data_IF_532696554423
#
_entry.id   IF_532696554423
#
_cell.length_a   1.000
_cell.length_b   1.000
_cell.length_c   1.000
_cell.angle_alpha   90.00
_cell.angle_beta   90.00
_cell.angle_gamma   90.00
#
_symmetry.space_group_name_H-M   'P 1'
#
loop_
_entity.id
_entity.type
_entity.pdbx_description
1 polymer ?
#
# COMPACT_ATOMS: atom_id res chain seq x y z
N UNK A 1 -32.16 -23.95 12.16
CA UNK A 1 -31.72 -22.95 10.82
C UNK A 1 -31.36 -24.33 9.79
N UNK A 2 -31.29 -24.18 8.45
CA UNK A 2 -31.11 -24.91 7.63
C UNK A 2 -29.67 -24.48 7.14
N UNK A 3 -28.57 -25.15 6.64
CA UNK A 3 -27.35 -24.56 6.23
C UNK A 3 -27.23 -23.87 5.39
N UNK A 4 -27.79 -24.02 4.39
CA UNK A 4 -27.95 -23.43 3.69
C UNK A 4 -28.47 -21.63 3.79
N UNK A 5 -29.36 -21.29 5.08
CA UNK A 5 -29.31 -20.23 5.23
C UNK A 5 -27.90 -19.29 6.14
N UNK A 6 -27.10 -20.27 6.90
CA UNK A 6 -25.74 -20.10 7.63
C UNK A 6 -24.49 -19.45 6.23
N UNK A 7 -24.31 -20.38 5.21
CA UNK A 7 -24.11 -19.92 3.87
C UNK A 7 -24.02 -18.55 3.38
N UNK A 8 -25.48 -18.06 2.86
CA UNK A 8 -25.48 -16.92 2.63
C UNK A 8 -25.22 -15.56 3.22
N UNK A 9 -25.11 -15.83 4.28
CA UNK A 9 -24.59 -14.83 5.50
C UNK A 9 -22.82 -14.67 5.75
N UNK A 10 -22.22 -15.68 5.00
CA UNK A 10 -20.36 -15.93 4.82
C UNK A 10 -20.31 -15.56 3.69
N UNK A 11 -20.77 -15.85 2.50
CA UNK A 11 -21.14 -15.26 1.30
C UNK A 11 -21.01 -13.68 1.26
N UNK A 12 -22.11 -13.37 2.01
CA UNK A 12 -22.65 -11.83 1.96
C UNK A 12 -21.57 -11.18 3.14
N UNK A 13 -21.05 -11.61 4.42
CA UNK A 13 -19.65 -11.42 4.68
C UNK A 13 -18.12 -11.44 4.11
N UNK A 14 -18.10 -12.00 2.96
CA UNK A 14 -17.14 -11.88 2.50
C UNK A 14 -16.93 -11.05 1.15
N UNK A 15 -18.21 -10.68 0.47
CA UNK A 15 -18.31 -9.55 -0.42
C UNK A 15 -18.36 -8.46 0.72
N UNK A 16 -19.12 -7.79 1.89
CA UNK A 16 -18.35 -6.95 2.27
C UNK A 16 -16.94 -6.66 2.96
N UNK A 17 -16.31 -7.73 2.93
CA UNK A 17 -15.06 -7.56 3.79
C UNK A 17 -14.38 -7.21 2.44
N UNK A 18 -14.25 -7.54 1.61
CA UNK A 18 -13.70 -6.80 0.07
C UNK A 18 -14.36 -5.67 -0.74
N UNK A 19 -15.59 -5.47 -0.27
CA UNK A 19 -16.43 -4.05 -0.25
C UNK A 19 -15.37 -2.77 0.14
N UNK A 20 -15.41 -1.64 -0.89
CA UNK A 20 -15.13 -0.26 -0.50
C UNK A 20 -15.70 0.32 1.21
N UNK A 21 -16.89 -0.45 1.20
CA UNK A 21 -17.26 -0.05 2.32
C UNK A 21 -16.37 -0.23 3.61
N UNK A 22 -16.02 -1.30 3.48
CA UNK A 22 -14.96 -1.76 4.81
C UNK A 22 -13.51 -1.49 4.62
N UNK A 23 -13.06 -1.70 3.15
CA UNK A 23 -11.40 -1.36 2.78
C UNK A 23 -11.43 0.19 2.94
N UNK A 24 -12.21 0.96 2.83
CA UNK A 24 -12.16 2.75 2.53
C UNK A 24 -11.53 3.11 3.61
N UNK A 25 -12.63 3.36 4.73
CA UNK A 25 -12.01 3.46 6.31
C UNK A 25 -10.74 2.98 6.65
N UNK A 26 -10.93 1.61 6.90
CA UNK A 26 -10.07 1.22 7.11
C UNK A 26 -8.34 1.38 6.98
N UNK A 27 -8.57 1.38 5.43
CA UNK A 27 -6.94 1.54 4.83
C UNK A 27 -7.15 3.33 5.32
N UNK A 28 -7.39 3.68 5.27
CA UNK A 28 -7.22 5.59 5.36
C UNK A 28 -6.64 5.44 7.27
N UNK A 29 -7.60 4.50 8.25
CA UNK A 29 -6.69 4.82 9.59
C UNK A 29 -5.71 4.19 9.64
N UNK A 30 -5.37 3.15 8.75
CA UNK A 30 -4.14 2.40 8.88
C UNK A 30 -3.24 3.43 8.65
N UNK A 31 -3.54 3.37 7.15
CA UNK A 31 -2.05 4.71 6.36
C UNK A 31 -2.02 6.20 7.72
N UNK A 32 -3.26 6.68 8.53
CA UNK A 32 -2.79 8.12 8.81
C UNK A 32 -2.20 7.83 10.14
N UNK A 33 -2.28 7.02 10.87
CA UNK A 33 -2.59 6.51 12.37
C UNK A 33 -0.81 5.31 12.25
N UNK A 34 -0.79 4.85 11.31
CA UNK A 34 1.26 3.50 10.95
C UNK A 34 1.98 5.20 11.36
N UNK A 35 2.16 6.09 11.31
CA UNK A 35 2.84 6.52 11.02
C UNK A 35 4.18 6.62 12.34
N UNK A 36 3.57 6.44 13.60
CA UNK A 36 4.20 6.18 14.71
C UNK A 36 4.85 5.28 15.27
N UNK A 37 4.36 4.30 14.02
CA UNK A 37 4.75 2.57 14.49
C UNK A 37 5.89 1.95 14.07
N UNK A 38 6.74 1.73 14.86
CA UNK A 38 8.15 1.71 14.96
C UNK A 38 8.83 0.14 15.41
N UNK A 39 9.66 -0.50 14.18
CA UNK A 39 9.85 -2.09 14.11
C UNK A 39 10.22 -2.47 15.44
N UNK A 40 11.44 -1.41 16.24
CA UNK A 40 11.98 -1.59 17.70
C UNK A 40 11.15 -1.40 19.06
N UNK A 41 9.31 -0.52 18.55
CA UNK A 41 8.91 -0.19 20.06
C UNK A 41 7.31 -0.92 19.99
N UNK A 42 7.33 -1.58 21.12
CA UNK A 42 5.96 -2.97 21.20
C UNK A 42 4.96 -1.59 22.23
N UNK A 43 6.07 -1.39 23.18
CA UNK A 43 5.04 -1.08 24.52
C UNK A 43 4.90 0.92 24.41
N UNK A 44 3.99 1.70 23.93
CA UNK A 44 3.89 2.82 24.01
C UNK A 44 1.97 2.92 23.93
N UNK A 45 2.22 3.77 24.76
CA UNK A 45 0.61 4.20 25.18
C UNK A 45 -0.29 4.87 24.38
N UNK A 46 0.35 5.32 23.41
CA UNK A 46 0.02 5.89 22.37
C UNK A 46 -0.66 4.93 21.21
N UNK A 47 0.19 4.10 20.79
CA UNK A 47 -0.19 2.53 19.76
C UNK A 47 -1.78 2.12 20.87
N UNK A 48 -1.43 2.12 22.31
CA UNK A 48 -2.84 1.05 22.79
C UNK A 48 -3.86 2.29 22.61
N UNK A 49 -4.02 3.59 22.81
CA UNK A 49 -5.12 4.27 22.30
C UNK A 49 -5.62 4.36 20.65
N UNK A 50 -4.92 4.07 20.43
CA UNK A 50 -4.89 3.81 18.64
C UNK A 50 -5.29 2.39 18.26
N UNK A 51 -5.29 1.80 18.98
CA UNK A 51 -6.03 0.04 19.49
C UNK A 51 -7.09 0.15 19.29
N UNK A 52 -7.40 1.26 20.86
CA UNK A 52 -8.88 1.02 20.76
C UNK A 52 -9.66 1.55 19.80
N UNK A 53 -9.39 2.71 19.20
CA UNK A 53 -9.70 3.16 18.43
C UNK A 53 -9.98 2.40 16.97
N UNK A 54 -9.02 1.68 16.64
CA UNK A 54 -9.18 0.87 15.77
C UNK A 54 -10.10 -0.28 16.06
N UNK A 55 -10.30 -0.96 17.05
CA UNK A 55 -11.27 -1.82 17.59
C UNK A 55 -12.69 -0.91 17.52
N UNK A 56 -12.84 0.31 17.78
CA UNK A 56 -14.12 0.71 17.81
C UNK A 56 -14.60 1.09 16.23
N UNK A 57 -13.48 1.52 15.93
CA UNK A 57 -13.95 1.56 13.84
C UNK A 57 -14.67 -0.23 13.28
N UNK A 58 -13.17 -1.19 14.05
CA UNK A 58 -13.86 -2.47 13.33
C UNK A 58 -15.60 -2.51 14.13
N UNK A 59 -15.29 -2.59 15.30
CA UNK A 59 -16.70 -2.89 15.84
C UNK A 59 -18.17 -2.30 15.39
N UNK A 60 -17.81 -1.11 14.58
CA UNK A 60 -19.07 -0.16 14.48
C UNK A 60 -19.07 -0.91 12.87
N UNK A 61 -18.17 -1.12 12.53
CA UNK A 61 -18.51 -1.60 10.86
C UNK A 61 -19.06 -2.90 10.59
N UNK A 62 -18.48 -3.60 11.19
CA UNK A 62 -19.46 -5.03 11.29
C UNK A 62 -20.65 -5.25 12.21
N UNK A 63 -20.81 -3.62 13.28
CA UNK A 63 -22.78 -3.98 13.59
C UNK A 63 -23.10 -3.20 12.89
N UNK A 64 -23.15 -2.24 12.16
CA UNK A 64 -23.67 -2.00 10.82
C UNK A 64 -23.85 -3.01 10.04
N UNK A 65 -23.06 -3.87 9.69
CA UNK A 65 -23.51 -4.82 8.38
C UNK A 65 -24.12 -5.48 8.92
N UNK A 66 -24.54 -5.73 10.31
CA UNK A 66 -25.48 -7.43 10.82
C UNK A 66 -26.95 -6.44 11.11
N UNK A 67 -26.92 -5.42 11.06
CA UNK A 67 -27.92 -4.53 11.21
C UNK A 67 -28.67 -4.35 9.78
N UNK A 68 -27.95 -4.22 8.82
CA UNK A 68 -28.28 -3.72 7.43
C UNK A 68 -28.83 -5.06 6.74
N UNK A 69 -28.39 -6.37 7.34
CA UNK A 69 -28.53 -7.37 6.61
C UNK A 69 -29.47 -8.53 7.63
N UNK A 70 -30.02 -7.58 8.47
CA UNK A 70 -30.86 -7.91 9.44
C UNK A 70 -30.21 -9.55 10.23
N UNK A 71 -29.38 -9.39 11.00
CA UNK A 71 -28.83 -10.72 11.55
C UNK A 71 -28.61 -10.48 13.22
N UNK A 72 -28.19 -11.30 14.00
CA UNK A 72 -27.58 -11.67 15.53
C UNK A 72 -26.50 -12.06 15.53
N UNK A 73 -26.02 -11.28 16.10
CA UNK A 73 -24.40 -11.56 16.32
C UNK A 73 -23.95 -13.62 16.54
N UNK A 74 -24.94 -14.23 17.16
CA UNK A 74 -24.96 -15.80 17.45
C UNK A 74 -25.27 -16.30 16.14
N UNK A 75 -25.90 -15.71 15.00
CA UNK A 75 -26.23 -16.21 13.79
C UNK A 75 -24.74 -15.84 12.70
N UNK A 76 -24.16 -14.55 13.08
CA UNK A 76 -23.04 -14.42 12.39
C UNK A 76 -21.58 -15.31 12.89
N UNK A 77 -21.81 -15.52 14.17
CA UNK A 77 -21.07 -16.70 14.62
C UNK A 77 -21.00 -18.19 14.17
N UNK A 78 -22.10 -18.34 14.02
CA UNK A 78 -22.07 -19.75 13.81
C UNK A 78 -22.12 -19.81 12.00
N UNK A 79 -21.78 -19.32 11.59
CA UNK A 79 -22.05 -19.27 9.86
C UNK A 79 -20.47 -18.78 9.43
N UNK A 80 -19.84 -18.51 10.42
CA UNK A 80 -18.72 -18.61 10.51
C UNK A 80 -17.81 -19.77 11.06
N UNK A 81 -18.37 -20.41 11.79
CA UNK A 81 -18.37 -21.77 12.85
C UNK A 81 -18.40 -22.93 11.50
N UNK A 82 -19.29 -22.85 10.54
CA UNK A 82 -19.72 -23.95 9.69
C UNK A 82 -18.89 -23.64 8.44
N UNK A 83 -18.84 -22.62 7.91
CA UNK A 83 -18.18 -22.43 6.72
C UNK A 83 -16.45 -22.71 6.52
N UNK A 84 -15.77 -23.18 8.00
CA UNK A 84 -14.28 -23.44 7.84
C UNK A 84 -13.90 -24.28 7.11
N UNK A 85 -14.54 -25.39 6.39
CA UNK A 85 -14.16 -26.58 5.56
C UNK A 85 -14.03 -25.75 3.95
N UNK A 86 -14.78 -24.77 3.54
CA UNK A 86 -14.86 -24.71 2.54
C UNK A 86 -13.99 -23.41 1.72
N UNK A 87 -13.56 -22.65 2.28
CA UNK A 87 -12.76 -21.68 1.22
C UNK A 87 -11.23 -21.61 2.05
N UNK A 88 -10.71 -21.22 0.63
CA UNK A 88 -9.03 -20.57 1.01
C UNK A 88 -8.79 -19.13 1.50
N UNK A 89 -8.97 -19.01 2.88
CA UNK A 89 -9.01 -17.70 3.27
C UNK A 89 -7.92 -17.43 2.79
N UNK A 90 -8.55 -16.03 2.04
CA UNK A 90 -7.50 -15.09 1.71
C UNK A 90 -6.96 -14.54 2.98
N UNK A 91 -5.80 -14.86 3.73
CA UNK A 91 -5.21 -14.39 4.78
C UNK A 91 -4.94 -12.69 5.55
N UNK A 92 -4.83 -11.99 4.26
CA UNK A 92 -4.81 -10.23 4.12
C UNK A 92 -6.52 -10.20 4.89
N UNK A 93 -7.43 -10.82 3.94
CA UNK A 93 -8.98 -10.37 4.05
C UNK A 93 -9.12 -10.21 5.56
N UNK A 94 -9.10 -11.41 6.69
CA UNK A 94 -9.77 -11.62 7.62
C UNK A 94 -8.33 -10.94 9.03
N UNK A 95 -7.21 -10.39 7.90
CA UNK A 95 -6.24 -9.49 9.15
C UNK A 95 -6.54 -8.72 9.91
N UNK A 96 -7.09 -7.91 9.79
CA UNK A 96 -7.72 -6.75 10.26
C UNK A 96 -8.97 -7.14 11.27
N UNK A 97 -9.71 -8.19 11.24
CA UNK A 97 -10.57 -8.12 12.13
C UNK A 97 -9.87 -9.11 13.35
N UNK A 98 -9.13 -10.20 13.00
CA UNK A 98 -7.53 -10.43 13.91
C UNK A 98 -6.79 -9.53 14.43
N UNK A 99 -6.18 -8.32 13.97
CA UNK A 99 -5.46 -7.69 14.19
C UNK A 99 -6.59 -6.68 15.66
N UNK A 100 -7.93 -6.51 15.54
CA UNK A 100 -9.13 -6.09 16.30
C UNK A 100 -8.78 -6.72 17.84
N UNK A 101 -8.71 -8.11 17.68
CA UNK A 101 -8.43 -9.03 18.72
C UNK A 101 -7.15 -9.60 19.01
N UNK A 102 -5.98 -8.65 18.65
CA UNK A 102 -4.62 -9.09 19.33
C UNK A 102 -3.83 -8.29 18.82
N UNK A 103 -3.51 -7.59 19.91
CA UNK A 103 -2.37 -6.22 20.12
C UNK A 103 -1.10 -6.38 19.14
N UNK A 104 -0.71 -7.74 19.09
CA UNK A 104 0.60 -8.23 18.67
C UNK A 104 0.55 -7.98 17.12
N UNK A 105 -0.83 -8.61 16.62
CA UNK A 105 -0.84 -8.55 15.18
C UNK A 105 -1.22 -7.47 14.88
N UNK A 106 -2.19 -6.53 15.62
CA UNK A 106 -2.18 -4.83 15.49
C UNK A 106 -1.25 -4.17 15.13
N UNK A 107 -0.26 -4.08 16.21
CA UNK A 107 1.39 -3.27 15.87
C UNK A 107 1.78 -3.69 14.91
N UNK A 108 1.81 -5.03 15.05
CA UNK A 108 2.89 -5.74 13.52
C UNK A 108 2.02 -5.17 12.01
N UNK A 109 0.94 -5.20 11.85
CA UNK A 109 0.18 -4.57 10.93
C UNK A 109 0.79 -3.40 11.00
N UNK A 110 0.43 -2.36 11.53
CA UNK A 110 0.83 -0.57 11.64
C UNK A 110 2.05 -0.51 11.31
N UNK A 111 3.15 -1.08 12.02
CA UNK A 111 4.56 -1.40 11.85
C UNK A 111 5.08 -1.44 9.97
N UNK A 112 4.25 -2.29 9.57
CA UNK A 112 4.06 -3.11 8.35
C UNK A 112 3.89 -1.74 7.72
N UNK A 113 2.78 -1.29 7.41
CA UNK A 113 2.17 -0.09 7.02
C UNK A 113 3.29 1.11 7.08
N UNK A 114 3.66 1.28 7.94
CA UNK A 114 4.67 2.46 8.37
C UNK A 114 5.44 2.20 7.34
N UNK A 115 6.58 1.21 7.20
CA UNK A 115 7.66 0.94 6.64
C UNK A 115 7.42 0.89 4.89
N UNK A 116 6.32 0.50 4.36
CA UNK A 116 5.51 0.28 3.34
C UNK A 116 5.67 1.69 2.44
N UNK A 117 4.76 3.01 3.70
CA UNK A 117 4.92 4.41 3.24
C UNK A 117 6.40 5.01 3.51
N UNK A 118 7.26 4.81 3.94
CA UNK A 118 8.07 4.77 4.05
C UNK A 118 9.37 4.70 2.83
N UNK A 119 9.01 3.70 2.21
CA UNK A 119 9.55 2.79 0.79
C UNK A 119 8.94 4.19 -0.55
N UNK A 120 7.77 3.63 -0.09
CA UNK A 120 6.98 5.03 -1.30
C UNK A 120 7.03 6.22 -1.50
N UNK A 121 7.54 6.81 -0.28
CA UNK A 121 7.88 8.31 -0.08
C UNK A 121 9.60 8.59 -0.73
N UNK A 122 10.57 7.09 -0.16
CA UNK A 122 11.28 7.14 -0.96
C UNK A 122 11.86 6.88 -2.83
N UNK A 123 10.64 6.01 -2.92
CA UNK A 123 10.53 6.12 -4.25
C UNK A 123 10.46 7.34 -5.44
N UNK A 124 9.64 7.88 -4.68
CA UNK A 124 8.96 9.17 -4.89
C UNK A 124 10.22 10.37 -5.27
N UNK A 125 10.86 10.03 -3.90
CA UNK A 125 12.28 10.51 -3.65
C UNK A 125 13.08 10.58 -4.95
N UNK A 126 13.82 9.08 -5.27
CA UNK A 126 14.32 8.95 -6.18
C UNK A 126 13.77 9.39 -7.69
N UNK A 127 12.42 9.31 -7.96
CA UNK A 127 12.14 9.43 -9.44
C UNK A 127 12.49 10.64 -9.59
N UNK A 128 11.58 11.72 -8.52
CA UNK A 128 12.25 13.33 -8.47
C UNK A 128 13.26 14.08 -8.59
N UNK A 129 14.24 13.01 -7.98
CA UNK A 129 15.47 13.77 -7.92
C UNK A 129 16.89 13.26 -8.94
N UNK A 130 16.38 11.67 -9.35
CA UNK A 130 17.04 11.16 -10.12
C UNK A 130 18.01 10.20 -9.97
N UNK A 131 17.48 10.11 -8.50
CA UNK A 131 18.73 8.78 -7.54
C UNK A 131 18.45 7.66 -7.81
N UNK A 132 18.56 7.07 -9.37
CA UNK A 132 18.62 5.88 -9.15
C UNK A 132 19.92 5.53 -8.81
N UNK A 133 19.91 4.35 -7.94
CA UNK A 133 20.82 3.54 -7.48
C UNK A 133 22.60 3.27 -8.83
N UNK A 134 23.81 3.53 -8.29
CA UNK A 134 24.46 2.98 -9.67
C UNK A 134 23.99 1.50 -9.96
N UNK A 135 23.73 0.54 -9.01
CA UNK A 135 23.21 -0.91 -9.00
C UNK A 135 22.50 -0.69 -10.84
N UNK A 136 21.66 -0.08 -10.77
CA UNK A 136 20.44 0.05 -11.91
C UNK A 136 21.16 0.79 -13.28
N UNK A 137 22.23 1.20 -13.35
CA UNK A 137 22.81 1.39 -14.42
C UNK A 137 23.46 0.43 -15.11
N UNK A 138 22.79 0.04 -16.73
CA UNK A 138 23.57 -1.04 -17.30
C UNK A 138 25.27 -0.54 -17.82
N UNK A 139 26.02 -1.19 -16.97
CA UNK A 139 27.20 -1.10 -17.41
C UNK A 139 27.86 -0.91 -18.82
N UNK A 140 27.79 0.12 -19.66
CA UNK A 140 27.91 0.07 -20.72
C UNK A 140 28.57 1.31 -20.99
N UNK A 141 29.95 1.18 -21.48
CA UNK A 141 31.29 2.52 -21.30
C UNK A 141 30.71 3.57 -22.83
N UNK A 142 30.94 4.52 -22.02
CA UNK A 142 30.87 5.77 -22.13
C UNK A 142 30.62 6.81 -23.62
N UNK A 143 30.68 7.82 -23.50
CA UNK A 143 29.90 8.62 -24.35
C UNK A 143 30.32 9.11 -25.83
N UNK A 144 29.47 9.03 -26.81
CA UNK A 144 29.76 8.92 -28.43
C UNK A 144 28.75 10.18 -28.99
N UNK A 145 28.70 11.60 -29.09
CA UNK A 145 27.94 12.32 -29.81
C UNK A 145 28.96 11.79 -31.14
N UNK A 146 27.88 10.86 -31.84
CA UNK A 146 27.69 11.40 -33.59
C UNK A 146 26.50 11.02 -33.94
N UNK A 147 26.31 11.88 -35.14
CA UNK A 147 25.63 11.64 -36.07
C UNK A 147 25.71 10.82 -37.19
N UNK A 148 25.17 9.92 -37.61
CA UNK A 148 24.63 9.66 -38.96
C UNK A 148 23.56 8.95 -39.62
N UNK A 149 23.23 8.69 -40.65
CA UNK A 149 21.48 8.92 -41.22
C UNK A 149 21.71 7.22 -42.00
N UNK A 150 20.29 7.15 -42.08
CA UNK A 150 19.87 6.14 -43.00
C UNK A 150 20.27 4.12 -42.90
N UNK A 151 18.82 3.47 -43.07
CA UNK A 151 18.28 2.77 -44.22
C UNK A 151 17.21 2.40 -43.96
N UNK A 152 16.07 2.05 -45.04
CA UNK A 152 15.03 1.38 -45.61
C UNK A 152 14.77 0.02 -44.72
N UNK A 153 13.14 -0.09 -43.74
CA UNK A 153 12.16 -0.17 -44.75
C UNK A 153 11.48 -0.74 -43.71
N UNK A 154 9.98 -0.47 -43.59
CA UNK A 154 8.99 0.35 -44.62
C UNK A 154 7.40 0.41 -44.22
N UNK A 155 6.41 1.16 -45.21
CA UNK A 155 5.01 1.33 -45.59
C UNK A 155 4.38 1.43 -43.93
N UNK A 156 3.48 2.49 -44.34
CA UNK A 156 1.65 2.86 -44.11
C UNK A 156 1.42 3.29 -42.51
N UNK A 157 1.51 4.33 -42.03
CA UNK A 157 0.13 5.16 -41.98
C UNK A 157 1.07 6.72 -41.72
N UNK A 158 0.66 7.56 -42.84
CA UNK A 158 1.72 9.16 -42.95
C UNK A 158 1.27 10.39 -43.13
N UNK A 159 0.09 10.42 -42.44
CA UNK A 159 -0.96 12.05 -42.68
C UNK A 159 -1.50 12.59 -41.10
N UNK A 160 -1.83 11.62 -40.54
CA UNK A 160 -1.98 12.04 -39.10
C UNK A 160 -1.09 12.59 -38.10
N UNK A 161 0.21 11.27 -37.85
CA UNK A 161 0.95 11.50 -36.59
C UNK A 161 2.12 12.59 -37.09
N UNK A 162 2.38 12.98 -37.87
CA UNK A 162 3.03 14.45 -38.52
C UNK A 162 2.77 15.55 -37.65
N UNK A 163 1.33 15.58 -37.63
CA UNK A 163 1.17 17.07 -36.99
C UNK A 163 0.51 16.94 -35.12
N UNK A 164 0.23 15.69 -34.80
CA UNK A 164 0.28 15.30 -33.53
C UNK A 164 1.50 15.46 -32.77
N UNK A 165 2.85 14.75 -33.42
CA UNK A 165 4.52 15.27 -32.85
C UNK A 165 4.78 16.70 -33.16
N UNK A 166 4.30 17.50 -34.11
CA UNK A 166 4.57 18.45 -34.21
C UNK A 166 3.78 19.81 -33.07
N UNK A 167 2.40 19.40 -32.99
CA UNK A 167 1.64 20.21 -31.85
C UNK A 167 2.15 19.84 -30.44
N UNK A 168 2.38 18.25 -30.75
CA UNK A 168 2.65 18.00 -28.70
C UNK A 168 4.53 18.81 -28.75
N UNK A 169 4.94 18.53 -29.38
CA UNK A 169 6.49 19.32 -29.37
C UNK A 169 6.47 21.16 -28.99
N UNK A 170 5.37 21.50 -30.13
CA UNK A 170 5.06 23.08 -29.49
C UNK A 170 4.66 23.20 -27.83
N UNK A 171 3.55 22.42 -27.69
CA UNK A 171 2.98 22.24 -26.15
C UNK A 171 4.02 22.07 -25.66
N UNK A 172 5.02 20.92 -25.65
CA UNK A 172 6.47 20.79 -24.77
C UNK A 172 7.42 21.99 -24.38
N UNK A 173 7.35 22.70 -25.75
CA UNK A 173 8.57 23.90 -25.53
C UNK A 173 7.95 25.43 -24.75
N UNK A 174 6.26 25.49 -24.97
CA UNK A 174 5.68 26.38 -24.59
C UNK A 174 5.33 26.11 -22.63
N UNK A 175 5.68 24.89 -22.40
CA UNK A 175 5.59 23.96 -21.14
C UNK A 175 6.86 24.45 -20.99
N UNK A 176 7.72 23.79 -20.88
CA UNK A 176 9.24 23.83 -20.76
C UNK A 176 9.63 25.56 -20.45
N UNK A 177 9.43 26.11 -21.59
CA UNK A 177 9.40 27.94 -21.26
C UNK A 177 8.75 28.56 -20.11
N UNK A 178 7.87 28.26 -19.82
CA UNK A 178 6.79 28.81 -18.89
C UNK A 178 7.27 27.74 -17.24
N UNK A 179 7.90 26.84 -17.35
CA UNK A 179 8.48 26.56 -16.11
C UNK A 179 9.81 27.29 -15.87
N UNK A 180 10.89 27.72 -17.13
CA UNK A 180 11.72 28.52 -16.77
C UNK A 180 11.40 29.92 -16.39
N UNK A 181 10.49 30.15 -16.80
CA UNK A 181 10.01 31.97 -16.26
C UNK A 181 9.95 32.03 -14.82
N UNK A 182 8.71 30.95 -13.95
CA UNK A 182 8.56 30.92 -13.11
C UNK A 182 9.79 30.70 -12.09
N UNK A 183 10.70 29.87 -12.05
CA UNK A 183 11.94 29.62 -11.18
C UNK A 183 12.44 31.20 -10.77
N UNK A 184 12.61 31.72 -11.32
CA UNK A 184 13.13 33.21 -10.77
C UNK A 184 12.80 33.16 -9.71
N UNK A 185 11.75 32.68 -8.67
CA UNK A 185 10.78 33.76 -7.66
C UNK A 185 11.40 32.46 -6.42
N UNK A 186 11.49 30.90 -6.79
CA UNK A 186 11.96 29.77 -4.99
C UNK A 186 13.55 29.66 -5.50
N UNK A 187 14.79 30.81 -5.32
CA UNK A 187 15.53 29.78 -4.92
C UNK A 187 16.01 29.17 -3.71
N UNK A 188 15.21 28.52 -3.28
CA UNK A 188 15.11 27.69 -1.69
C UNK A 188 15.35 26.05 -2.33
N UNK A 189 16.42 25.56 -1.44
CA UNK A 189 17.18 24.06 -1.76
C UNK A 189 18.43 23.86 -2.48
N UNK A 190 19.02 23.07 -1.85
CA UNK A 190 20.63 22.93 -2.66
C UNK A 190 20.80 22.15 -3.57
N UNK A 191 21.45 21.85 -4.40
CA UNK A 191 22.74 20.51 -4.95
C UNK A 191 22.44 19.23 -4.49
N UNK A 192 22.03 17.99 -3.94
CA UNK A 192 21.81 17.25 -2.96
C UNK A 192 23.46 16.44 -3.61
N UNK A 193 24.26 16.21 -2.36
CA UNK A 193 25.64 15.86 -2.38
C UNK A 193 25.46 14.60 -2.90
N UNK A 194 26.44 13.97 -2.69
CA UNK A 194 26.97 12.49 -3.12
C UNK A 194 26.60 12.14 -1.71
N UNK A 195 27.07 12.32 -0.41
CA UNK A 195 26.59 11.76 0.80
C UNK A 195 25.03 11.88 0.99
N UNK A 196 24.52 12.62 0.46
CA UNK A 196 23.04 12.18 1.23
C UNK A 196 22.27 11.26 0.33
N UNK A 197 22.82 11.05 -0.78
CA UNK A 197 22.26 9.92 -1.98
C UNK A 197 22.76 8.43 -1.44
N UNK A 198 24.20 8.50 -0.79
CA UNK A 198 24.61 7.14 0.13
C UNK A 198 23.69 7.06 1.39
N UNK A 199 23.23 7.79 2.21
CA UNK A 199 22.42 7.57 2.96
C UNK A 199 20.88 7.12 3.10
N UNK A 200 20.34 7.80 2.17
CA UNK A 200 19.12 7.62 1.33
C UNK A 200 19.22 5.46 1.01
N UNK A 201 20.59 5.60 0.46
CA UNK A 201 20.31 4.05 -0.25
C UNK A 201 20.43 3.10 0.71
N UNK A 202 20.94 3.35 1.89
CA UNK A 202 21.37 2.40 3.48
C UNK A 202 20.28 2.51 4.31
N UNK A 203 19.36 3.52 4.34
CA UNK A 203 18.30 3.78 4.68
C UNK A 203 16.90 2.47 4.10
N UNK A 204 17.04 2.80 2.61
CA UNK A 204 16.47 1.93 1.91
C UNK A 204 16.47 0.51 2.31
N UNK A 205 17.65 -0.03 2.25
CA UNK A 205 18.37 -1.47 2.48
C UNK A 205 17.63 -2.06 3.88
N UNK A 206 17.96 -0.74 4.54
CA UNK A 206 17.15 -1.14 6.35
C UNK A 206 15.99 -1.30 5.88
N UNK A 207 15.24 -0.77 5.51
CA UNK A 207 13.70 -0.42 5.17
C UNK A 207 13.62 -1.84 4.80
N UNK A 208 13.60 -2.24 3.86
CA UNK A 208 13.58 -3.55 2.97
C UNK A 208 14.05 -4.55 3.43
N UNK A 209 15.07 -4.81 4.69
CA UNK A 209 14.97 -5.96 5.53
C UNK A 209 14.46 -5.96 6.65
N UNK A 210 13.93 -4.52 7.06
CA UNK A 210 12.91 -4.74 8.11
C UNK A 210 11.46 -5.26 7.68
N UNK A 211 10.82 -4.74 6.90
CA UNK A 211 9.43 -5.47 5.79
C UNK A 211 10.04 -6.43 6.24
N UNK A 212 11.11 -6.99 5.28
CA UNK A 212 10.86 -8.62 5.70
C UNK A 212 10.74 -9.49 6.81
N UNK A 213 11.31 -8.95 7.65
CA UNK A 213 11.78 -9.81 9.57
C UNK A 213 10.33 -9.33 9.84
N UNK A 214 9.66 -8.24 9.57
CA UNK A 214 8.07 -8.13 10.10
C UNK A 214 7.47 -9.41 8.90
N UNK A 215 7.41 -9.45 8.10
CA UNK A 215 6.60 -10.27 7.48
C UNK A 215 6.89 -11.87 7.83
N UNK A 216 7.61 -11.86 7.94
CA UNK A 216 8.57 -13.53 8.17
C UNK A 216 8.08 -14.01 10.11
N UNK A 217 7.28 -13.40 10.59
CA UNK A 217 7.18 -13.50 12.06
C UNK A 217 5.80 -14.50 11.79
N UNK A 218 6.49 -15.81 12.18
CA UNK A 218 5.55 -17.06 12.11
C UNK A 218 3.95 -17.30 12.07
N UNK A 219 3.27 -17.49 11.33
CA UNK A 219 1.87 -17.61 11.65
C UNK A 219 1.33 -18.58 11.94
N UNK A 220 1.40 -18.25 13.51
CA UNK A 220 1.13 -19.09 14.24
C UNK A 220 -0.25 -20.27 14.68
N UNK A 221 -0.23 -21.29 13.95
CA UNK A 221 -1.21 -22.85 13.71
C UNK A 221 -2.02 -22.74 14.28
N UNK A 222 -3.06 -22.38 13.62
CA UNK A 222 -4.77 -22.85 14.10
C UNK A 222 -5.57 -22.65 15.68
N UNK A 223 -5.70 -21.04 15.53
CA UNK A 223 -6.75 -20.53 16.68
C UNK A 223 -7.90 -19.65 15.85
N UNK A 224 -9.10 -20.76 16.10
CA UNK A 224 -10.41 -20.44 14.95
C UNK A 224 -10.68 -19.07 15.38
N UNK A 225 -11.28 -18.52 14.11
CA UNK A 225 -11.65 -17.19 14.10
C UNK A 225 -13.09 -16.79 15.45
N UNK A 226 -13.65 -18.04 15.65
CA UNK A 226 -14.70 -17.73 16.71
C UNK A 226 -13.72 -17.45 18.27
N UNK A 227 -12.62 -18.10 18.44
CA UNK A 227 -12.14 -18.01 19.65
C UNK A 227 -11.22 -16.61 20.16
N UNK A 228 -10.90 -15.94 19.13
CA UNK A 228 -10.37 -14.66 19.02
C UNK A 228 -11.03 -13.41 19.13
N UNK A 229 -12.04 -13.40 18.13
CA UNK A 229 -13.38 -12.39 17.81
C UNK A 229 -13.95 -12.10 19.43
N UNK A 230 -13.79 -12.96 20.27
CA UNK A 230 -14.87 -12.73 21.47
C UNK A 230 -14.64 -13.04 22.72
N UNK A 231 -13.36 -13.22 23.04
CA UNK A 231 -12.42 -13.17 24.32
C UNK A 231 -11.60 -12.27 25.10
#
# INVERSE_FOLDING_TARGET
>A
MSKEEDSWVFDSLVAFLNGPIWNAPLQSFIEEKSLIFEPNESDNDDYKKIFEEFKSLVDFMLGNFMEDIGIVPEQFQNACIETKNHVSFDNNLFEQIWAANDYGMFVRMMTRRNVELQLQALELIEKKYGITPQSFVPSSHKPILEREEASSDQSANRTTAERESKLEKEILDEVAKRFAEEDTSCTIFPSTSSSEINEVLEEKSILEEQLKTVSDGETSPGKPFAVMAWN
#
